data_IF_395961206246
#
_entry.id   IF_395961206246
#
_cell.length_a   1.000
_cell.length_b   1.000
_cell.length_c   1.000
_cell.angle_alpha   90.00
_cell.angle_beta   90.00
_cell.angle_gamma   90.00
#
_symmetry.space_group_name_H-M   'P 1'
#
loop_
_entity.id
_entity.type
_entity.pdbx_description
1 polymer ?
#
# COMPACT_ATOMS: atom_id res chain seq x y z
N UNK A 1 -10.48 -36.17 3.12
CA UNK A 1 -11.21 -34.81 3.71
C UNK A 1 -12.56 -34.31 3.61
N UNK A 2 -13.50 -34.83 4.04
CA UNK A 2 -14.88 -34.64 3.73
C UNK A 2 -15.21 -33.03 3.50
N UNK A 3 -15.45 -32.60 2.40
CA UNK A 3 -15.88 -31.27 2.29
C UNK A 3 -17.42 -31.21 2.72
N UNK A 4 -17.54 -30.63 3.83
CA UNK A 4 -19.66 -30.56 3.88
C UNK A 4 -19.92 -29.66 2.50
N UNK A 5 -20.28 -30.79 1.98
CA UNK A 5 -21.31 -29.77 0.44
C UNK A 5 -22.87 -28.91 1.36
N UNK A 6 -23.08 -28.76 2.42
CA UNK A 6 -23.80 -28.18 2.95
C UNK A 6 -23.18 -26.46 2.35
N UNK A 7 -24.23 -25.85 1.41
CA UNK A 7 -23.92 -24.20 1.37
C UNK A 7 -24.19 -23.54 2.62
N UNK A 8 -23.12 -22.97 2.95
CA UNK A 8 -23.19 -22.19 4.08
C UNK A 8 -23.80 -20.99 4.00
N UNK A 9 -25.26 -20.81 4.39
CA UNK A 9 -25.99 -19.24 4.69
C UNK A 9 -25.27 -19.00 5.52
N UNK A 10 -24.85 -17.43 5.22
CA UNK A 10 -24.48 -16.06 6.37
C UNK A 10 -25.78 -15.01 6.38
N UNK A 11 -26.55 -15.19 5.63
CA UNK A 11 -27.82 -14.07 5.61
C UNK A 11 -28.14 -13.90 7.12
N UNK A 12 -28.15 -12.29 7.26
CA UNK A 12 -28.51 -11.87 9.01
C UNK A 12 -27.14 -12.23 9.78
N UNK A 13 -25.95 -12.47 9.19
CA UNK A 13 -25.20 -12.58 10.02
C UNK A 13 -24.48 -11.43 10.36
N UNK A 14 -23.95 -10.41 11.37
CA UNK A 14 -22.76 -9.68 11.48
C UNK A 14 -21.46 -9.86 11.81
N UNK A 15 -20.47 -9.22 11.06
CA UNK A 15 -19.20 -9.26 10.89
C UNK A 15 -18.76 -8.20 11.04
N UNK A 16 -18.25 -7.39 12.20
CA UNK A 16 -17.69 -6.10 12.43
C UNK A 16 -18.66 -5.59 12.27
N UNK A 17 -18.58 -4.60 11.60
CA UNK A 17 -19.78 -3.37 11.31
C UNK A 17 -20.28 -3.90 9.90
N UNK A 18 -20.17 -5.08 9.08
CA UNK A 18 -20.67 -5.73 8.39
C UNK A 18 -22.52 -6.27 8.17
N UNK A 19 -23.24 -6.24 7.89
CA UNK A 19 -24.65 -7.09 8.38
C UNK A 19 -24.99 -7.46 6.79
N UNK A 20 -24.65 -9.20 6.86
CA UNK A 20 -25.16 -9.54 5.07
C UNK A 20 -26.53 -9.55 5.33
N UNK A 21 -26.88 -8.90 3.59
CA UNK A 21 -28.45 -8.57 3.57
C UNK A 21 -28.44 -10.42 2.90
N UNK A 22 -27.40 -10.14 1.36
CA UNK A 22 -28.49 -11.67 0.51
C UNK A 22 -26.55 -12.21 -0.17
N UNK A 23 -26.93 -13.41 -1.00
CA UNK A 23 -25.91 -13.60 -1.88
C UNK A 23 -25.46 -13.17 -2.89
N UNK A 24 -24.31 -12.64 -3.12
CA UNK A 24 -24.18 -12.18 -4.52
C UNK A 24 -23.45 -12.62 -5.23
N UNK A 25 -22.78 -12.27 -6.48
CA UNK A 25 -22.58 -13.34 -7.33
C UNK A 25 -20.60 -13.70 -7.16
N UNK A 26 -20.81 -14.56 -7.05
CA UNK A 26 -19.36 -15.28 -7.17
C UNK A 26 -18.26 -14.46 -7.55
N UNK A 27 -17.16 -14.25 -6.97
CA UNK A 27 -15.97 -13.60 -6.62
C UNK A 27 -14.95 -14.54 -7.11
N UNK A 28 -14.40 -14.65 -8.14
CA UNK A 28 -13.36 -15.77 -8.45
C UNK A 28 -13.35 -17.52 -8.04
N UNK A 29 -14.45 -17.11 -8.40
CA UNK A 29 -15.15 -18.86 -8.09
C UNK A 29 -15.33 -18.73 -6.81
N UNK A 30 -15.41 -18.12 -5.80
CA UNK A 30 -15.82 -18.19 -4.34
C UNK A 30 -17.53 -17.73 -3.77
N UNK A 31 -18.07 -18.27 -3.06
CA UNK A 31 -19.45 -17.54 -2.34
C UNK A 31 -19.07 -16.50 -1.54
N UNK A 32 -19.57 -14.93 -2.46
CA UNK A 32 -19.86 -14.10 -2.07
C UNK A 32 -20.92 -13.29 -1.35
N UNK A 33 -21.07 -12.53 -0.97
CA UNK A 33 -22.69 -12.16 0.28
C UNK A 33 -22.00 -10.30 0.05
N UNK A 34 -23.32 -10.10 -0.12
CA UNK A 34 -24.08 -8.30 -0.18
C UNK A 34 -23.88 -8.11 1.78
N UNK A 35 -22.98 -7.15 1.57
CA UNK A 35 -23.09 -6.96 3.10
C UNK A 35 -23.42 -5.41 2.91
N UNK A 36 -24.63 -5.05 3.81
CA UNK A 36 -24.62 -3.34 4.03
C UNK A 36 -23.62 -2.96 6.09
N UNK A 37 -23.18 -2.15 5.50
CA UNK A 37 -21.90 -1.48 6.48
C UNK A 37 -23.27 -0.72 7.52
N UNK A 38 -22.69 -0.88 8.79
CA UNK A 38 -23.64 0.27 9.91
C UNK A 38 -23.83 1.44 9.30
N UNK A 39 -21.94 2.05 8.34
CA UNK A 39 -22.09 3.54 7.43
C UNK A 39 -23.78 3.40 6.44
N UNK A 40 -24.26 2.51 6.13
CA UNK A 40 -25.46 2.77 5.38
C UNK A 40 -24.69 2.15 3.84
N UNK A 41 -23.41 2.01 3.33
CA UNK A 41 -22.82 1.95 2.47
C UNK A 41 -22.97 -0.16 2.29
N UNK A 42 -23.15 -0.45 1.14
CA UNK A 42 -22.95 -1.70 0.31
C UNK A 42 -22.05 -2.22 0.14
N UNK A 43 -21.57 -3.15 0.29
CA UNK A 43 -19.80 -4.33 -0.60
C UNK A 43 -20.38 -5.42 -0.42
N UNK A 44 -19.79 -5.80 -1.63
CA UNK A 44 -19.74 -7.32 -1.67
C UNK A 44 -18.28 -8.48 -1.32
N UNK A 45 -18.49 -8.89 -0.86
CA UNK A 45 -17.22 -10.06 0.48
C UNK A 45 -17.71 -11.48 0.12
N UNK A 46 -16.51 -11.58 0.05
CA UNK A 46 -16.00 -12.93 -0.23
C UNK A 46 -16.13 -13.83 1.61
N UNK A 47 -16.86 -15.10 1.24
CA UNK A 47 -17.45 -16.22 2.71
C UNK A 47 -15.78 -15.97 3.46
N UNK A 48 -14.89 -16.40 2.86
CA UNK A 48 -13.74 -16.59 3.49
C UNK A 48 -13.06 -14.93 4.06
N UNK A 49 -13.24 -13.98 3.68
CA UNK A 49 -13.18 -12.83 4.27
C UNK A 49 -14.16 -12.16 5.47
N UNK A 50 -15.18 -12.87 5.13
CA UNK A 50 -15.93 -12.61 6.67
C UNK A 50 -15.87 -13.26 7.76
N UNK A 51 -15.36 -14.54 7.48
CA UNK A 51 -15.42 -15.31 8.24
C UNK A 51 -14.04 -15.42 8.94
N UNK A 52 -13.00 -14.99 8.23
CA UNK A 52 -11.58 -14.90 8.95
C UNK A 52 -11.51 -13.56 9.29
N UNK A 53 -12.20 -12.50 8.80
CA UNK A 53 -12.47 -11.07 9.51
C UNK A 53 -11.30 -9.89 9.17
N UNK A 54 -10.92 -11.04 7.73
CA UNK A 54 -10.17 -9.51 6.78
C UNK A 54 -10.94 -8.77 6.72
N UNK A 55 -12.43 -8.59 6.76
CA UNK A 55 -13.37 -7.53 6.13
C UNK A 55 -14.38 -7.42 7.09
N UNK A 56 -14.73 -6.40 7.88
CA UNK A 56 -14.72 -5.80 8.92
C UNK A 56 -15.87 -4.79 8.97
N UNK A 57 -15.56 -3.57 7.82
CA UNK A 57 -16.47 -2.50 7.72
C UNK A 57 -16.12 -2.12 5.81
N UNK A 58 -17.39 -1.53 5.72
CA UNK A 58 -17.11 -0.72 4.31
C UNK A 58 -15.60 0.19 3.99
N UNK A 59 -15.09 0.51 5.12
CA UNK A 59 -13.76 1.21 4.48
C UNK A 59 -14.59 2.63 4.99
N UNK A 60 -15.52 3.12 5.33
CA UNK A 60 -15.67 4.82 5.45
C UNK A 60 -15.19 5.03 6.52
N UNK A 61 -14.36 4.70 7.70
CA UNK A 61 -13.79 5.28 8.49
C UNK A 61 -12.64 5.89 8.27
N UNK A 62 -12.36 5.70 7.16
CA UNK A 62 -11.05 5.89 6.25
C UNK A 62 -10.66 7.06 5.34
N UNK A 63 -11.89 8.00 5.30
CA UNK A 63 -12.72 8.83 4.28
C UNK A 63 -12.30 8.92 3.08
N UNK A 64 -12.32 9.70 2.02
CA UNK A 64 -12.40 9.07 0.67
C UNK A 64 -11.20 9.02 0.24
N UNK A 65 -11.10 7.52 -0.15
CA UNK A 65 -9.36 7.43 -0.27
C UNK A 65 -8.64 6.25 0.42
N UNK A 66 -9.28 5.76 1.79
CA UNK A 66 -8.52 4.90 2.20
C UNK A 66 -7.50 5.70 3.07
N UNK A 67 -7.09 4.33 4.19
CA UNK A 67 -6.69 4.46 5.65
C UNK A 67 -5.42 5.72 5.41
N UNK A 68 -5.08 5.73 4.64
CA UNK A 68 -3.85 6.60 3.78
C UNK A 68 -4.29 8.00 4.15
N UNK A 69 -5.38 8.61 3.97
CA UNK A 69 -5.81 10.21 3.59
C UNK A 69 -6.34 10.51 5.32
N UNK A 70 -6.80 9.26 5.89
CA UNK A 70 -7.12 10.05 7.15
C UNK A 70 -5.71 10.19 8.49
N UNK A 71 -4.66 9.77 7.95
CA UNK A 71 -3.65 10.68 8.65
C UNK A 71 -2.84 11.81 8.34
N UNK A 72 -4.13 12.58 7.61
CA UNK A 72 -3.73 14.33 7.39
C UNK A 72 -2.31 13.63 6.24
N UNK A 73 -2.19 12.77 5.57
CA UNK A 73 -0.61 12.67 4.49
C UNK A 73 -1.38 13.28 3.35
N UNK A 74 -0.92 14.14 2.70
CA UNK A 74 -0.92 14.82 1.41
C UNK A 74 -0.50 13.59 0.24
N UNK A 75 -1.07 12.58 -1.08
CA UNK A 75 -1.10 12.25 -1.87
C UNK A 75 -0.59 12.71 -2.85
N UNK A 76 0.10 13.29 -4.18
CA UNK A 76 0.38 13.55 -5.13
C UNK A 76 0.89 12.74 -5.82
N UNK A 77 -0.15 12.16 -7.37
CA UNK A 77 0.50 11.06 -8.12
C UNK A 77 0.93 9.84 -7.44
N UNK A 78 0.72 9.27 -6.44
CA UNK A 78 0.72 8.40 -5.93
C UNK A 78 2.06 8.36 -4.82
N UNK A 79 2.10 9.61 -4.62
CA UNK A 79 3.45 10.12 -3.84
C UNK A 79 3.38 10.79 -2.23
N UNK A 80 3.53 10.33 -1.46
CA UNK A 80 3.52 11.40 0.01
C UNK A 80 4.06 12.25 0.09
N UNK A 81 4.10 13.49 0.06
CA UNK A 81 5.07 14.73 0.63
C UNK A 81 5.61 14.16 1.59
N UNK A 82 5.09 14.15 2.78
CA UNK A 82 5.48 14.18 4.12
C UNK A 82 6.72 12.85 4.32
N UNK A 83 6.26 11.82 3.98
CA UNK A 83 6.90 10.90 3.75
C UNK A 83 8.34 10.42 3.25
N UNK A 84 8.42 11.85 1.92
CA UNK A 84 9.52 12.04 1.23
C UNK A 84 9.86 13.01 2.33
N UNK A 85 9.69 14.26 2.65
CA UNK A 85 10.25 15.10 3.50
C UNK A 85 10.97 14.44 4.97
N UNK A 86 10.19 13.34 5.39
CA UNK A 86 10.62 12.78 6.63
C UNK A 86 12.32 12.14 6.44
N UNK A 87 12.73 11.95 5.17
CA UNK A 87 13.62 11.41 4.81
C UNK A 87 14.15 10.04 5.71
N UNK A 88 12.67 9.28 6.22
CA UNK A 88 13.03 8.27 7.27
C UNK A 88 14.18 7.03 6.98
N UNK A 89 14.48 6.03 7.21
CA UNK A 89 15.15 5.20 6.93
C UNK A 89 14.80 4.00 7.53
N UNK A 90 14.11 2.86 6.81
CA UNK A 90 13.80 1.87 8.01
C UNK A 90 14.85 0.78 8.39
N UNK A 91 14.67 0.58 9.48
CA UNK A 91 15.27 -0.42 10.49
C UNK A 91 15.78 -1.60 9.66
N UNK A 92 14.99 -2.53 8.82
CA UNK A 92 15.53 -3.15 7.83
C UNK A 92 16.58 -2.74 6.50
N UNK A 93 16.91 -1.56 6.84
CA UNK A 93 17.87 -0.89 5.49
C UNK A 93 19.16 -1.59 5.91
N UNK A 94 19.71 -2.79 5.37
CA UNK A 94 21.08 -2.66 5.76
C UNK A 94 22.44 -1.73 5.30
N UNK A 95 22.04 -1.05 4.02
CA UNK A 95 23.19 -0.38 3.92
C UNK A 95 23.01 1.38 4.79
N UNK A 96 22.34 1.57 5.23
CA UNK A 96 22.24 2.72 5.69
C UNK A 96 21.83 4.15 4.89
N UNK A 97 21.36 3.66 3.38
CA UNK A 97 21.11 4.33 2.36
C UNK A 97 20.26 3.93 1.65
N UNK A 98 18.77 4.67 1.44
CA UNK A 98 17.62 4.20 0.94
C UNK A 98 17.85 3.66 -0.74
N UNK A 99 17.59 2.85 -1.41
CA UNK A 99 17.66 2.01 -2.45
C UNK A 99 19.25 2.32 -3.24
N UNK A 100 19.99 1.98 -1.97
CA UNK A 100 21.29 1.73 -1.68
C UNK A 100 21.82 0.18 -1.38
N UNK A 101 22.02 -0.93 -2.42
CA UNK A 101 22.05 -1.98 -2.40
C UNK A 101 23.29 -2.41 -2.98
N UNK A 102 24.03 -4.01 -1.97
CA UNK A 102 25.27 -4.44 -3.22
C UNK A 102 24.75 -5.69 -3.36
N UNK A 103 24.90 -5.84 -4.66
CA UNK A 103 24.91 -7.08 -5.83
C UNK A 103 25.84 -8.23 -5.58
N UNK A 104 25.52 -8.65 -5.04
CA UNK A 104 26.87 -9.80 -4.80
C UNK A 104 26.53 -10.52 -6.35
N UNK A 105 25.72 -10.74 -6.88
CA UNK A 105 26.63 -11.41 -7.90
C UNK A 105 26.99 -10.84 -9.18
N UNK A 106 27.19 -9.23 -9.26
CA UNK A 106 27.88 -8.71 -9.92
C UNK A 106 29.14 -7.97 -9.33
N UNK A 107 29.18 -7.95 -8.27
CA UNK A 107 30.52 -7.52 -7.36
C UNK A 107 30.53 -6.08 -7.03
N UNK A 108 28.90 -5.41 -7.07
CA UNK A 108 28.59 -3.65 -7.33
C UNK A 108 27.43 -3.26 -6.56
N UNK A 109 27.94 -2.16 -6.14
CA UNK A 109 26.92 -1.62 -5.65
C UNK A 109 25.66 -0.89 -6.64
N UNK A 110 24.13 -1.17 -6.52
CA UNK A 110 23.47 -1.01 -7.09
C UNK A 110 22.41 0.51 -6.74
N UNK A 111 22.43 1.74 -7.08
CA UNK A 111 21.82 2.61 -6.95
C UNK A 111 20.21 2.60 -7.42
N UNK A 112 19.05 2.98 -6.74
CA UNK A 112 17.72 3.52 -7.22
C UNK A 112 17.25 4.03 -6.72
N UNK A 113 15.98 4.76 -7.32
CA UNK A 113 14.80 5.40 -6.39
C UNK A 113 13.32 5.25 -6.79
N UNK A 114 12.78 5.60 -5.69
CA UNK A 114 11.13 5.00 -6.68
C UNK A 114 10.63 6.54 -6.45
N UNK A 115 9.85 7.25 -7.48
CA UNK A 115 9.17 8.25 -7.83
C UNK A 115 7.98 8.47 -8.23
N UNK A 116 6.52 8.67 -8.10
CA UNK A 116 5.62 8.80 -8.73
C UNK A 116 4.78 7.29 -9.42
N UNK A 117 5.41 6.37 -8.38
CA UNK A 117 5.20 4.82 -8.96
C UNK A 117 5.66 4.02 -9.61
N UNK A 118 7.14 4.88 -10.03
CA UNK A 118 8.20 4.33 -10.78
C UNK A 118 9.28 4.53 -10.12
N UNK A 119 10.21 2.73 -10.31
CA UNK A 119 11.61 2.41 -10.08
C UNK A 119 12.28 3.57 -11.51
N UNK A 120 13.28 4.19 -10.78
CA UNK A 120 14.86 4.63 -11.90
C UNK A 120 15.63 4.04 -11.27
N UNK A 121 16.80 3.31 -12.22
CA UNK A 121 17.57 2.83 -12.16
C UNK A 121 18.49 3.96 -12.44
N UNK A 122 19.66 4.16 -11.56
CA UNK A 122 20.72 5.35 -11.38
C UNK A 122 21.63 4.89 -11.85
N UNK A 123 22.18 3.58 -11.75
CA UNK A 123 23.49 2.95 -12.21
C UNK A 123 24.00 2.02 -11.52
N UNK A 124 25.17 0.99 -11.54
CA UNK A 124 25.70 0.46 -10.58
C UNK A 124 27.54 0.94 -10.64
N UNK A 125 27.88 0.52 -8.99
CA UNK A 125 28.84 1.22 -9.28
C UNK A 125 30.28 0.29 -8.44
N UNK A 126 30.99 0.41 -8.61
CA UNK A 126 32.46 -0.40 -7.82
C UNK A 126 32.57 -0.41 -6.31
N UNK A 127 32.20 1.49 -6.03
CA UNK A 127 32.50 2.12 -4.69
C UNK A 127 31.16 2.23 -3.93
N UNK A 128 30.50 2.21 -3.16
CA UNK A 128 29.78 2.73 -2.29
C UNK A 128 29.16 4.19 -2.33
N UNK A 129 30.21 4.68 -2.16
CA UNK A 129 30.21 6.28 -1.90
C UNK A 129 29.69 6.61 -3.44
N UNK A 130 30.08 6.07 -5.00
CA UNK A 130 30.03 6.55 -5.94
C UNK A 130 28.02 6.32 -5.98
N UNK A 131 27.63 5.06 -5.54
CA UNK A 131 26.06 4.48 -5.44
C UNK A 131 25.32 5.68 -4.69
N UNK A 132 26.09 5.81 -3.74
CA UNK A 132 25.40 7.18 -2.63
C UNK A 132 25.59 8.34 -3.31
N UNK A 133 26.37 8.72 -3.62
CA UNK A 133 26.41 10.27 -4.77
C UNK A 133 25.04 10.29 -5.85
N UNK A 134 24.93 9.33 -6.79
CA UNK A 134 23.88 8.97 -7.64
C UNK A 134 22.91 9.09 -6.75
N UNK A 135 22.50 8.40 -6.07
CA UNK A 135 21.12 8.23 -5.17
C UNK A 135 20.66 9.90 -4.82
N UNK A 136 21.77 10.36 -4.11
CA UNK A 136 21.43 11.90 -3.53
C UNK A 136 21.34 13.06 -4.12
N UNK A 137 21.67 12.49 -5.64
CA UNK A 137 21.86 13.43 -6.95
C UNK A 137 20.69 13.29 -7.34
N UNK A 138 19.82 12.17 -7.42
CA UNK A 138 18.44 11.49 -8.12
C UNK A 138 17.38 12.26 -6.81
N UNK A 139 17.55 12.25 -5.08
CA UNK A 139 16.80 12.99 -4.53
C UNK A 139 16.39 14.56 -4.72
N UNK A 140 18.02 15.00 -4.76
CA UNK A 140 17.90 16.70 -5.06
C UNK A 140 16.34 16.88 -6.52
N UNK A 141 17.28 16.29 -7.20
CA UNK A 141 16.31 16.44 -8.62
C UNK A 141 14.80 16.07 -8.46
N UNK A 142 14.44 14.82 -8.00
CA UNK A 142 12.91 13.97 -8.17
C UNK A 142 11.77 14.67 -6.57
N UNK A 143 12.82 14.04 -5.63
CA UNK A 143 12.15 14.36 -4.13
C UNK A 143 11.87 15.71 -3.91
N UNK A 144 13.12 16.26 -3.51
CA UNK A 144 13.57 17.57 -3.28
C UNK A 144 12.47 18.39 -3.95
N UNK A 145 12.80 18.73 -5.09
CA UNK A 145 12.01 19.59 -5.64
C UNK A 145 10.40 19.40 -5.93
N UNK A 146 9.89 18.08 -5.75
CA UNK A 146 8.73 17.68 -5.36
C UNK A 146 8.07 17.97 -4.00
N UNK A 147 8.73 17.72 -2.91
CA UNK A 147 8.05 18.12 -1.54
C UNK A 147 8.07 19.88 -1.83
N UNK A 148 9.35 20.36 -2.27
CA UNK A 148 9.32 22.01 -2.07
C UNK A 148 8.38 22.40 -3.07
N UNK A 149 7.99 21.85 -3.91
CA UNK A 149 7.11 22.48 -5.18
C UNK A 149 4.87 22.30 -4.02
N UNK A 150 5.28 21.32 -3.28
CA UNK A 150 3.85 20.99 -2.92
C UNK A 150 3.90 20.90 -1.29
N UNK A 151 4.91 21.63 -0.79
CA UNK A 151 4.95 22.23 0.85
C UNK A 151 4.91 23.49 0.96
N UNK A 152 5.10 24.47 -0.04
CA UNK A 152 4.83 25.93 -0.22
C UNK A 152 2.81 26.10 -0.63
N UNK A 153 1.94 25.29 -0.73
CA UNK A 153 0.46 25.26 -1.13
C UNK A 153 -0.06 25.09 -0.31
N UNK A 154 0.24 24.65 1.11
CA UNK A 154 -0.73 24.07 2.21
C UNK A 154 -0.74 25.50 3.16
#
# INVERSE_FOLDING_TARGET
MGHSRKKLDLKGQKFGQLTVLDPAENADGRTAWLCQCDCGEKIVVKTCHLRDGHTKSCGCQNGPGGSRYALGLTYIDGTCVEMLASKTVRSNNTSGVPGVDWWSSKGRWRATICFKGRRHYLGSYSSFEDAVKARKQAEIRLHDRFVSENTVRI
#
